data_IF_322439490600
#
_entry.id   IF_322439490600
#
_cell.length_a   1.000
_cell.length_b   1.000
_cell.length_c   1.000
_cell.angle_alpha   90.00
_cell.angle_beta   90.00
_cell.angle_gamma   90.00
#
_symmetry.space_group_name_H-M   'P 1'
#
loop_
_entity.id
_entity.type
_entity.pdbx_description
1 polymer ?
#
# COMPACT_ATOMS: atom_id res chain seq x y z
N UNK A 1 -0.40 -9.99 -4.82
CA UNK A 1 1.34 -10.20 -5.07
C UNK A 1 0.96 -8.27 -4.62
N UNK A 2 0.93 -7.44 -4.34
CA UNK A 2 1.02 -5.96 -4.34
C UNK A 2 1.16 -6.29 -2.82
N UNK A 3 0.07 -6.97 -1.79
CA UNK A 3 0.35 -6.80 -0.27
C UNK A 3 1.44 -6.98 -0.29
N UNK A 4 1.92 -8.45 -0.55
CA UNK A 4 3.72 -8.73 0.01
C UNK A 4 4.57 -7.59 -0.90
N UNK A 5 4.73 -7.37 -2.14
CA UNK A 5 5.83 -6.15 -2.41
C UNK A 5 5.94 -5.05 -2.27
N UNK A 6 3.89 -4.34 -2.08
CA UNK A 6 3.86 -3.38 -1.13
C UNK A 6 4.55 -3.10 -0.28
N UNK A 7 3.98 -4.37 0.66
CA UNK A 7 4.56 -3.87 2.14
C UNK A 7 6.09 -3.64 2.19
N UNK A 8 6.89 -4.73 1.33
CA UNK A 8 7.97 -5.22 1.78
C UNK A 8 8.80 -3.63 1.18
N UNK A 9 8.42 -2.97 0.03
CA UNK A 9 8.56 -1.63 -0.77
C UNK A 9 8.21 -0.46 0.31
N UNK A 10 7.35 -0.42 1.20
CA UNK A 10 6.86 0.57 2.17
C UNK A 10 8.06 0.13 3.08
N UNK A 11 8.34 -0.73 4.07
CA UNK A 11 9.20 -1.44 5.18
C UNK A 11 10.53 -0.44 4.42
N UNK A 12 11.09 -0.44 3.13
CA UNK A 12 12.87 0.08 2.49
C UNK A 12 12.33 1.07 2.78
N UNK A 13 10.85 1.68 2.75
CA UNK A 13 11.10 3.65 2.44
C UNK A 13 11.01 4.39 3.93
N UNK A 14 10.45 2.88 5.03
CA UNK A 14 11.04 3.23 6.50
C UNK A 14 11.90 3.30 7.03
N UNK A 15 12.59 2.41 6.39
CA UNK A 15 14.22 2.03 7.06
C UNK A 15 15.02 2.96 6.33
N UNK A 16 14.92 3.47 4.98
CA UNK A 16 15.63 4.14 4.52
C UNK A 16 15.48 5.88 4.93
N UNK A 17 14.49 6.32 5.35
CA UNK A 17 14.18 7.31 6.19
C UNK A 17 14.93 7.01 7.65
N UNK A 18 14.17 6.11 8.60
CA UNK A 18 15.41 5.65 9.67
C UNK A 18 16.61 5.51 9.78
N UNK A 19 17.57 5.63 8.78
CA UNK A 19 18.84 5.07 8.48
C UNK A 19 19.28 6.71 7.45
N UNK A 20 18.66 7.65 8.01
CA UNK A 20 19.13 9.41 7.51
C UNK A 20 19.42 8.78 5.59
N UNK A 21 18.28 8.27 5.14
CA UNK A 21 18.43 8.25 3.69
C UNK A 21 17.34 9.52 3.41
N UNK A 22 16.41 8.97 1.94
CA UNK A 22 15.26 10.12 1.68
C UNK A 22 14.18 9.22 2.89
N UNK A 23 13.86 10.27 2.99
CA UNK A 23 12.59 10.27 3.63
C UNK A 23 11.09 9.52 3.26
N UNK A 24 10.45 9.24 3.93
CA UNK A 24 9.18 8.02 3.30
C UNK A 24 7.91 9.56 2.14
N UNK A 25 8.00 10.27 2.66
CA UNK A 25 7.28 11.68 1.62
C UNK A 25 7.84 12.03 0.23
N UNK A 26 9.33 12.14 0.45
CA UNK A 26 10.12 11.64 -1.05
C UNK A 26 10.16 10.49 -1.79
N UNK A 27 10.56 9.50 -0.93
CA UNK A 27 10.14 8.11 -1.78
C UNK A 27 8.45 7.90 -2.48
N UNK A 28 7.92 8.64 -1.73
CA UNK A 28 6.28 8.74 -2.10
C UNK A 28 5.72 9.64 -3.02
N UNK A 29 6.81 10.93 -2.94
CA UNK A 29 6.92 11.72 -4.15
C UNK A 29 7.34 11.29 -5.22
N UNK A 30 8.33 10.54 -5.59
CA UNK A 30 9.15 9.64 -6.33
C UNK A 30 8.40 8.75 -7.13
N UNK A 31 7.88 7.76 -6.05
CA UNK A 31 6.98 6.59 -7.14
C UNK A 31 5.36 7.64 -7.32
N UNK A 32 5.09 8.19 -6.88
CA UNK A 32 4.14 9.27 -7.67
C UNK A 32 4.13 9.69 -9.08
N UNK A 33 5.50 10.54 -8.75
CA UNK A 33 6.12 10.93 -10.60
C UNK A 33 5.92 10.06 -11.53
N UNK A 34 6.56 8.71 -10.60
CA UNK A 34 6.47 7.41 -11.77
C UNK A 34 5.80 6.66 -12.88
N UNK A 35 5.41 7.47 -13.98
CA UNK A 35 4.33 6.51 -14.83
C UNK A 35 4.02 5.36 -15.12
N UNK A 36 5.34 4.41 -14.38
CA UNK A 36 5.03 2.78 -14.40
C UNK A 36 4.38 2.70 -13.45
N UNK A 37 4.24 3.42 -12.74
CA UNK A 37 3.55 2.70 -11.21
C UNK A 37 1.94 3.30 -11.44
N UNK A 38 1.45 3.71 -13.17
CA UNK A 38 0.28 3.62 -13.00
C UNK A 38 -0.48 3.29 -14.22
N UNK A 39 0.53 2.50 -14.34
CA UNK A 39 -0.19 1.38 -15.60
C UNK A 39 -1.57 0.27 -15.33
N UNK A 40 -1.58 0.07 -14.01
CA UNK A 40 -2.77 -0.22 -14.14
C UNK A 40 -2.73 -0.08 -12.69
N UNK A 41 -4.02 -0.59 -12.00
CA UNK A 41 -4.46 -0.67 -10.75
C UNK A 41 -3.45 -1.64 -9.74
N UNK A 42 -2.61 -1.46 -8.61
CA UNK A 42 -2.39 -2.52 -7.99
C UNK A 42 -3.09 -3.68 -7.44
N UNK A 43 -4.14 -3.43 -7.17
CA UNK A 43 -5.73 -4.38 -6.53
C UNK A 43 -5.70 -5.43 -8.00
N UNK A 44 -5.72 -5.18 -9.14
CA UNK A 44 -5.69 -5.79 -10.30
C UNK A 44 -4.75 -6.07 -11.25
N UNK A 45 -3.86 -6.39 -11.42
CA UNK A 45 -2.77 -7.31 -12.00
C UNK A 45 -3.43 -7.64 -13.60
N UNK A 46 -3.34 -7.00 -14.47
CA UNK A 46 -4.11 -7.19 -15.96
C UNK A 46 -3.93 -9.10 -16.07
N UNK A 47 -2.59 -9.13 -15.66
CA UNK A 47 -2.30 -10.94 -15.90
C UNK A 47 -1.42 -11.30 -14.96
N UNK A 48 -0.98 -12.75 -15.07
CA UNK A 48 0.70 -13.16 -13.95
C UNK A 48 2.01 -12.90 -14.54
N UNK A 49 1.64 -12.39 -15.80
CA UNK A 49 3.03 -11.29 -16.02
C UNK A 49 2.96 -10.13 -15.73
N UNK A 50 2.05 -9.71 -15.34
CA UNK A 50 2.28 -8.29 -14.55
C UNK A 50 2.58 -8.24 -12.86
N UNK A 51 2.38 -9.25 -12.48
CA UNK A 51 2.65 -9.76 -11.01
C UNK A 51 3.70 -9.01 -10.90
N UNK A 52 5.18 -9.03 -11.31
CA UNK A 52 6.37 -8.37 -11.25
C UNK A 52 6.44 -7.11 -11.34
N UNK A 53 5.63 -6.28 -11.99
CA UNK A 53 5.36 -5.15 -12.70
C UNK A 53 5.62 -3.78 -11.52
N UNK A 54 5.78 -2.22 -12.01
CA UNK A 54 6.11 -1.18 -10.95
C UNK A 54 4.84 -1.23 -9.88
N UNK A 55 3.50 -1.16 -10.44
CA UNK A 55 2.20 -0.89 -9.71
C UNK A 55 2.50 -1.79 -8.88
N UNK A 56 3.00 -3.02 -8.96
CA UNK A 56 2.81 -3.98 -7.25
C UNK A 56 3.38 -3.46 -6.73
N UNK A 57 4.53 -3.00 -6.67
CA UNK A 57 5.54 -2.35 -5.73
C UNK A 57 5.22 -1.07 -5.45
N UNK A 58 5.63 -0.06 -6.08
CA UNK A 58 5.70 1.88 -5.76
C UNK A 58 4.09 2.13 -4.97
N UNK A 59 3.44 1.89 -6.56
CA UNK A 59 1.49 2.32 -5.98
C UNK A 59 1.24 1.30 -4.97
N UNK A 60 1.31 -0.12 -5.00
CA UNK A 60 1.32 -0.60 -3.71
C UNK A 60 1.74 -0.26 -2.28
N UNK A 61 3.28 0.05 -2.20
CA UNK A 61 3.67 1.27 -1.14
C UNK A 61 2.99 2.35 -1.06
N UNK A 62 2.66 3.59 -2.40
CA UNK A 62 1.61 4.44 -1.81
C UNK A 62 0.36 4.20 -1.05
N UNK A 63 -0.46 3.13 -1.50
CA UNK A 63 -1.94 2.36 -0.52
C UNK A 63 -0.78 2.20 0.67
N UNK A 64 0.26 1.30 1.01
CA UNK A 64 -0.01 0.97 2.43
C UNK A 64 0.56 2.76 3.53
N UNK A 65 1.16 3.54 2.63
CA UNK A 65 1.22 5.06 3.10
C UNK A 65 0.26 5.55 3.68
N UNK A 66 -0.85 5.59 2.34
CA UNK A 66 -2.28 6.13 2.21
C UNK A 66 -2.92 6.03 3.64
N UNK A 67 -2.97 4.23 3.91
CA UNK A 67 -3.70 3.69 4.72
C UNK A 67 -3.08 4.44 6.07
N UNK A 68 -1.74 4.26 6.28
CA UNK A 68 -0.96 5.41 7.52
C UNK A 68 -1.69 6.23 7.87
N UNK A 69 -2.00 7.48 6.93
CA UNK A 69 -2.02 8.45 6.80
C UNK A 69 -3.45 8.91 7.23
N UNK A 70 -4.23 8.24 6.80
CA UNK A 70 -5.54 8.07 7.25
C UNK A 70 -6.44 7.62 8.72
N UNK A 71 -5.06 6.61 8.53
CA UNK A 71 -4.97 6.38 10.58
C UNK A 71 -4.82 7.58 11.84
N UNK A 72 -4.23 8.14 10.65
CA UNK A 72 -3.33 9.04 12.01
C UNK A 72 -2.77 8.95 12.93
N UNK A 73 -2.57 7.74 13.55
CA UNK A 73 -1.91 7.22 14.47
C UNK A 73 -1.01 5.97 14.03
N UNK A 74 0.41 5.99 13.68
CA UNK A 74 1.63 5.12 13.94
C UNK A 74 1.16 4.22 14.55
N UNK A 75 1.38 4.12 16.06
CA UNK A 75 1.15 3.16 17.07
C UNK A 75 -0.10 2.25 16.37
N UNK A 76 -0.82 2.92 16.33
CA UNK A 76 -2.44 2.04 15.77
C UNK A 76 -2.33 1.40 14.35
N UNK A 77 -1.61 2.18 13.53
CA UNK A 77 -1.09 1.73 12.12
C UNK A 77 -0.42 0.47 12.22
N UNK A 78 0.88 0.13 12.73
CA UNK A 78 1.77 -0.72 13.37
C UNK A 78 0.79 -1.71 14.04
N UNK A 79 -0.07 -1.49 14.87
CA UNK A 79 -0.59 -2.23 15.66
C UNK A 79 -1.12 -3.44 14.55
N UNK A 80 -2.28 -2.51 13.40
CA UNK A 80 -2.93 -3.27 12.40
C UNK A 80 -2.25 -3.92 11.71
N UNK A 81 -1.14 -3.72 11.24
CA UNK A 81 0.02 -4.32 10.52
C UNK A 81 0.70 -5.51 10.61
N UNK A 82 0.92 -5.71 12.17
CA UNK A 82 1.53 -6.77 12.69
C UNK A 82 -0.35 -7.86 13.27
N UNK A 83 -1.12 -7.37 13.53
CA UNK A 83 -1.82 -8.03 13.55
C UNK A 83 -3.03 -9.05 12.08
N UNK A 84 -2.61 -8.08 10.98
CA UNK A 84 -3.08 -8.68 9.83
C UNK A 84 -2.12 -10.01 9.59
N UNK A 85 -0.37 -9.79 9.84
CA UNK A 85 0.24 -10.46 9.44
C UNK A 85 0.43 -11.90 10.40
N UNK A 86 0.42 -11.72 11.46
CA UNK A 86 -0.44 -12.53 12.79
C UNK A 86 -1.45 -13.63 12.25
N UNK A 87 -2.73 -12.73 12.06
CA UNK A 87 -3.64 -13.50 11.37
C UNK A 87 -3.94 -14.26 10.31
N UNK A 88 -2.94 -14.05 9.16
CA UNK A 88 -2.53 -14.54 7.90
C UNK A 88 -1.42 -15.51 7.96
N UNK A 89 -0.51 -16.09 9.22
CA UNK A 89 0.41 -16.68 9.55
C UNK A 89 0.29 -18.05 8.54
N UNK A 90 0.95 -18.59 7.90
CA UNK A 90 1.07 -19.89 6.97
C UNK A 90 -0.39 -19.85 6.02
N UNK A 91 -0.95 -19.05 6.20
CA UNK A 91 -2.02 -18.72 5.59
C UNK A 91 -2.14 -18.11 3.78
N UNK A 92 -3.21 -17.98 3.17
CA UNK A 92 -3.37 -17.45 1.97
C UNK A 92 -4.30 -16.18 1.77
N UNK A 93 -4.02 -14.89 2.01
CA UNK A 93 -4.98 -14.08 2.02
C UNK A 93 -4.82 -12.86 0.66
N UNK A 94 -6.38 -12.62 0.44
CA UNK A 94 -7.05 -11.96 -0.71
C UNK A 94 -6.47 -10.21 -0.27
N UNK A 95 -6.95 -9.68 -1.38
CA UNK A 95 -7.47 -8.34 -1.33
C UNK A 95 -8.41 -7.52 -0.37
N UNK A 96 -9.43 -8.54 -0.60
CA UNK A 96 -10.82 -8.05 0.30
C UNK A 96 -10.34 -9.02 1.49
N UNK A 97 -9.69 -9.55 2.15
CA UNK A 97 -9.35 -9.88 3.38
C UNK A 97 -8.60 -8.67 3.82
N UNK A 98 -7.50 -8.31 3.30
CA UNK A 98 -6.93 -7.06 3.83
C UNK A 98 -7.55 -5.69 3.69
N UNK A 99 -8.14 -5.47 2.91
CA UNK A 99 -9.16 -4.11 2.97
C UNK A 99 -10.45 -4.43 4.15
N UNK A 100 -11.11 -5.66 4.08
CA UNK A 100 -12.15 -5.76 5.29
C UNK A 100 -11.24 -5.71 6.63
N UNK A 101 -10.32 -6.15 6.83
CA UNK A 101 -9.57 -6.62 7.85
C UNK A 101 -8.91 -5.10 8.50
N UNK A 102 -8.73 -4.01 7.37
CA UNK A 102 -8.13 -2.89 7.58
C UNK A 102 -9.11 -2.19 8.15
N UNK A 103 -10.67 -1.60 7.39
CA UNK A 103 -11.80 -0.76 7.68
C UNK A 103 -12.25 -2.06 8.96
N UNK A 104 -12.32 -2.80 9.57
CA UNK A 104 -12.82 -3.51 10.92
C UNK A 104 -11.70 -3.03 11.92
N UNK A 105 -10.67 -2.76 11.98
CA UNK A 105 -9.72 -3.19 12.97
C UNK A 105 -9.73 -1.26 13.22
N UNK A 106 -9.36 -0.49 12.32
CA UNK A 106 -9.61 0.96 12.28
C UNK A 106 -10.33 1.83 12.84
N UNK A 107 -11.71 0.96 12.03
CA UNK A 107 -12.94 1.62 12.70
C UNK A 107 -13.08 3.10 11.29
N UNK A 108 -11.99 3.26 10.59
CA UNK A 108 -12.77 4.02 9.46
C UNK A 108 -13.17 3.14 8.00
N UNK A 109 -13.67 4.10 7.35
CA UNK A 109 -14.15 4.14 5.87
C UNK A 109 -13.25 4.42 5.22
N UNK A 110 -12.52 3.48 4.54
CA UNK A 110 -11.85 3.24 3.37
C UNK A 110 -11.39 3.32 2.63
N UNK A 111 -13.26 2.81 1.85
CA UNK A 111 -13.81 3.09 0.61
C UNK A 111 -13.28 4.11 -0.46
N UNK A 112 -13.21 5.31 -0.59
CA UNK A 112 -12.53 6.30 -1.63
C UNK A 112 -11.19 5.78 -1.65
N UNK A 113 -10.28 5.73 -0.69
CA UNK A 113 -8.68 5.29 -0.64
C UNK A 113 -8.87 4.21 -1.19
N UNK A 114 -9.63 2.96 -1.37
CA UNK A 114 -9.45 1.81 -2.11
C UNK A 114 -9.86 2.17 -3.50
N UNK A 115 -10.67 2.88 -3.94
CA UNK A 115 -11.19 3.25 -5.11
C UNK A 115 -10.26 3.96 -5.93
N UNK A 116 -9.73 4.92 -5.28
CA UNK A 116 -8.60 5.82 -5.73
C UNK A 116 -7.50 5.35 -6.22
N UNK A 117 -6.76 4.73 -5.15
CA UNK A 117 -5.36 4.48 -4.80
C UNK A 117 -4.92 2.80 -5.00
N UNK A 118 -6.11 2.33 -4.62
CA UNK A 118 -6.02 0.36 -4.81
C UNK A 118 -6.56 0.01 -6.51
N UNK A 119 -7.89 0.52 -6.39
CA UNK A 119 -8.99 -0.15 -8.26
C UNK A 119 -8.69 0.68 -8.85
N UNK A 120 -7.97 2.70 -8.49
CA UNK A 120 -8.45 3.32 -9.57
C UNK A 120 -7.30 3.68 -10.96
N UNK A 121 -7.85 3.34 -12.20
CA UNK A 121 -7.31 3.35 -13.33
C UNK A 121 -5.99 4.48 -13.81
N UNK A 122 -6.42 5.67 -13.16
CA UNK A 122 -5.54 6.48 -13.09
C UNK A 122 -4.79 7.32 -12.03
N UNK A 123 -3.48 8.02 -12.46
CA UNK A 123 -3.36 8.78 -11.40
C UNK A 123 -3.89 9.71 -10.26
N UNK A 124 -4.03 9.87 -9.49
CA UNK A 124 -4.94 11.04 -8.73
C UNK A 124 -4.75 12.50 -8.76
N UNK A 125 -5.52 13.25 -8.77
CA UNK A 125 -4.76 14.35 -8.90
C UNK A 125 -4.17 14.68 -7.44
N UNK A 126 -3.52 15.56 -7.70
CA UNK A 126 -2.36 15.93 -6.44
C UNK A 126 -3.61 16.50 -5.30
N UNK A 127 -4.05 15.72 -4.06
CA UNK A 127 -4.84 17.00 -3.16
C UNK A 127 -3.84 17.41 -2.22
#
# INVERSE_FOLDING_TARGET
MWLNEGFATYAEWLWSEEHGGATVREHFDEAYEDEANWAFPAGRPPGPADLSRPPVYGRGAMVVHRVRQEMGDDGAFFTLVRGWLTAHRHGNASTDDFTAYAERESGLDLTELWDTWLNGRSRPARG
#
